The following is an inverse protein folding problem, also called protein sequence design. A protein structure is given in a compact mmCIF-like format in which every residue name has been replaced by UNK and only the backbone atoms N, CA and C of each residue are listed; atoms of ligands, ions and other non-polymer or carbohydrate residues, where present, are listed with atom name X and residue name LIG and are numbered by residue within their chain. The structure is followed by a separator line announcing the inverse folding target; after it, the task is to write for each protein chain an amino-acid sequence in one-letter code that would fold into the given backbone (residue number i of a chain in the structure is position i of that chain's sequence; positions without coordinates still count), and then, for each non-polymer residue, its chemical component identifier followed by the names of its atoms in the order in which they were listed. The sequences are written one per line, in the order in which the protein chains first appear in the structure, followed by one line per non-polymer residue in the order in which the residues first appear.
data_IF_677340355149
#
_entry.id   IF_677340355149
#
_cell.length_a   1.000
_cell.length_b   1.000
_cell.length_c   1.000
_cell.angle_alpha   90.00
_cell.angle_beta   90.00
_cell.angle_gamma   90.00
#
_symmetry.space_group_name_H-M   'P 1'
#
loop_
_entity.id
_entity.type
_entity.pdbx_description
1 polymer ?
#
# COMPACT_ATOMS: atom_id res chain seq x y z
N UNK A 1 -25.99 1.30 -2.54
CA UNK A 1 -24.58 1.10 -2.54
C UNK A 1 -23.92 2.23 -3.60
N UNK A 2 -24.55 2.17 -4.84
CA UNK A 2 -23.85 3.36 -5.80
C UNK A 2 -24.09 4.89 -5.01
N UNK A 3 -24.95 5.12 -4.84
CA UNK A 3 -24.99 6.75 -3.95
C UNK A 3 -24.01 6.60 -3.00
N UNK A 4 -23.85 5.81 -2.34
CA UNK A 4 -22.90 6.01 -0.82
C UNK A 4 -21.47 6.09 -1.81
N UNK A 5 -21.19 5.57 -3.06
CA UNK A 5 -20.44 5.16 -3.39
C UNK A 5 -19.66 6.95 -4.04
N UNK A 6 -20.94 7.26 -4.51
CA UNK A 6 -20.50 8.58 -5.01
C UNK A 6 -20.28 9.84 -4.06
N UNK A 7 -21.26 9.87 -2.96
CA UNK A 7 -20.64 10.29 -1.99
C UNK A 7 -19.51 10.24 -1.63
N UNK A 8 -18.73 9.27 -1.31
CA UNK A 8 -17.54 9.18 -0.75
C UNK A 8 -16.71 9.32 -1.92
N UNK A 9 -16.48 9.31 -3.01
CA UNK A 9 -16.00 10.16 -4.11
C UNK A 9 -15.69 11.28 -4.31
N UNK A 10 -16.76 12.10 -3.93
CA UNK A 10 -17.16 13.48 -3.62
C UNK A 10 -16.13 14.13 -2.93
N UNK A 11 -16.86 13.32 -1.30
CA UNK A 11 -15.99 14.14 0.01
C UNK A 11 -14.84 13.91 -0.03
N UNK A 12 -13.66 12.26 -0.28
CA UNK A 12 -12.68 12.35 -0.79
C UNK A 12 -12.02 13.47 -1.55
N UNK A 13 -12.39 13.74 -2.97
CA UNK A 13 -12.10 14.38 -3.85
C UNK A 13 -12.09 15.81 -3.51
N UNK A 14 -12.86 16.19 -2.49
CA UNK A 14 -12.97 17.68 -2.05
C UNK A 14 -11.50 17.51 -0.81
N UNK A 15 -11.69 16.67 0.49
CA UNK A 15 -10.54 16.37 1.19
C UNK A 15 -9.33 16.50 0.47
N UNK A 16 -9.04 15.70 -0.43
CA UNK A 16 -7.61 16.26 -1.29
C UNK A 16 -7.11 16.94 -1.98
N UNK A 17 -8.42 17.99 -2.39
CA UNK A 17 -8.28 18.81 -3.80
C UNK A 17 -6.75 19.70 -3.31
N UNK A 18 -6.60 20.13 -1.92
CA UNK A 18 -5.68 21.31 -1.57
C UNK A 18 -4.23 20.57 -1.80
N UNK A 19 -3.84 19.19 -2.15
CA UNK A 19 -2.73 18.66 -2.05
C UNK A 19 -2.52 17.90 -3.29
N UNK A 20 -0.95 18.00 -4.16
CA UNK A 20 -0.95 17.35 -5.14
C UNK A 20 -0.54 15.95 -4.98
N UNK A 21 -0.10 15.38 -4.19
CA UNK A 21 0.27 14.28 -3.36
C UNK A 21 -0.30 13.96 -1.72
N UNK A 22 -0.68 12.50 -1.79
CA UNK A 22 -1.50 12.53 -0.44
C UNK A 22 0.04 11.29 -0.07
N UNK A 23 1.00 11.24 0.97
CA UNK A 23 1.59 10.04 1.59
C UNK A 23 0.48 9.05 2.98
N UNK A 24 1.14 7.75 2.76
CA UNK A 24 0.48 6.95 4.13
C UNK A 24 1.40 5.88 4.15
N UNK A 25 1.60 5.19 5.13
CA UNK A 25 2.20 3.86 4.67
C UNK A 25 1.30 2.88 4.02
N UNK A 26 1.97 2.03 3.44
CA UNK A 26 1.24 0.86 2.71
C UNK A 26 0.36 0.02 3.36
N UNK A 27 0.79 -0.43 4.66
CA UNK A 27 0.42 -1.02 5.43
C UNK A 27 0.38 -0.83 6.89
N UNK A 28 -0.23 -0.73 7.69
CA UNK A 28 0.03 -0.35 9.02
C UNK A 28 1.08 -1.29 9.87
N UNK A 29 1.86 -2.07 9.55
CA UNK A 29 2.96 -3.67 9.75
C UNK A 29 3.74 -3.73 8.58
N UNK A 30 4.93 -4.19 9.00
CA UNK A 30 5.69 -5.03 8.11
C UNK A 30 4.73 -6.44 8.53
N UNK A 31 5.34 -7.62 7.15
CA UNK A 31 5.25 -8.49 6.87
C UNK A 31 5.02 -9.64 8.47
N UNK A 32 3.16 -9.51 8.39
CA UNK A 32 3.11 -10.83 9.31
C UNK A 32 3.51 -12.31 9.97
N UNK A 33 4.60 -12.50 10.65
CA UNK A 33 4.31 -14.47 10.65
C UNK A 33 3.64 -15.30 9.96
N UNK A 34 3.53 -16.07 9.12
CA UNK A 34 2.94 -17.05 9.04
C UNK A 34 1.86 -17.56 9.67
N UNK A 35 0.49 -17.81 9.20
CA UNK A 35 -0.57 -18.11 10.37
C UNK A 35 -0.84 -16.94 11.48
N UNK A 36 -0.57 -16.03 11.25
CA UNK A 36 -0.80 -14.86 12.30
C UNK A 36 -2.60 -14.53 12.16
N UNK A 37 -2.43 -14.74 10.65
CA UNK A 37 -4.33 -14.40 10.48
C UNK A 37 -4.87 -15.67 9.71
N UNK A 38 -5.25 -16.51 9.55
CA UNK A 38 -5.39 -17.36 8.34
C UNK A 38 -6.79 -17.77 9.30
N UNK A 39 -7.95 -17.86 8.09
CA UNK A 39 -9.40 -18.85 8.66
C UNK A 39 -9.46 -19.61 8.88
N UNK A 40 -8.28 -20.38 9.41
CA UNK A 40 -7.95 -21.49 9.91
C UNK A 40 -7.33 -21.54 11.13
N UNK A 41 -7.43 -20.30 12.19
CA UNK A 41 -7.01 -20.36 13.71
C UNK A 41 -8.33 -20.71 14.31
N UNK A 42 -8.09 -21.41 15.38
CA UNK A 42 -9.37 -21.99 15.84
C UNK A 42 -9.55 -20.99 17.26
N UNK A 43 -11.03 -20.55 17.32
CA UNK A 43 -11.79 -19.87 18.18
C UNK A 43 -11.80 -18.42 17.03
N UNK A 44 -11.49 -18.40 16.16
CA UNK A 44 -11.53 -17.03 15.29
C UNK A 44 -13.18 -16.99 15.05
N UNK A 45 -13.91 -15.77 14.97
CA UNK A 45 -15.01 -15.97 14.47
C UNK A 45 -14.61 -15.15 13.29
N UNK A 46 -15.87 -15.27 12.28
CA UNK A 46 -16.15 -14.59 10.58
C UNK A 46 -15.73 -13.20 10.68
N UNK A 47 -16.61 -12.74 12.12
CA UNK A 47 -16.47 -11.25 11.94
C UNK A 47 -14.93 -10.67 12.73
N UNK A 48 -14.55 -11.70 13.97
CA UNK A 48 -13.02 -11.21 13.89
C UNK A 48 -12.14 -10.93 12.90
N UNK A 49 -12.49 -11.93 12.05
CA UNK A 49 -11.44 -12.33 11.14
C UNK A 49 -11.35 -10.89 9.52
N UNK A 50 -12.77 -10.59 9.65
CA UNK A 50 -13.01 -9.76 9.16
C UNK A 50 -12.62 -8.48 9.41
N UNK A 51 -12.80 -7.98 10.48
CA UNK A 51 -12.02 -6.85 11.39
C UNK A 51 -9.81 -7.11 11.24
N UNK A 52 -9.71 -7.96 11.40
CA UNK A 52 -8.60 -8.07 11.03
C UNK A 52 -8.02 -8.13 10.28
N UNK A 53 -8.90 -8.41 9.05
CA UNK A 53 -8.32 -8.49 7.32
C UNK A 53 -8.44 -6.73 7.14
N UNK A 54 -9.59 -6.33 7.30
CA UNK A 54 -10.08 -4.94 6.96
C UNK A 54 -8.89 -4.12 7.44
N UNK A 55 -8.59 -4.25 9.30
CA UNK A 55 -7.29 -3.65 9.75
C UNK A 55 -6.15 -2.97 8.64
N UNK A 56 -5.96 -4.17 7.90
CA UNK A 56 -4.34 -3.94 7.07
C UNK A 56 -4.99 -3.24 5.84
N UNK A 57 -5.83 -3.09 5.59
CA UNK A 57 -6.32 -2.20 3.77
C UNK A 57 -6.64 -1.04 3.98
N UNK A 58 -6.75 -0.66 5.77
CA UNK A 58 -7.15 0.67 6.26
C UNK A 58 -6.95 2.06 5.28
N UNK A 59 -5.45 1.84 4.73
CA UNK A 59 -5.27 2.99 4.13
C UNK A 59 -5.37 3.26 2.21
N UNK A 60 -5.96 1.87 1.55
CA UNK A 60 -5.90 1.98 0.30
C UNK A 60 -7.20 1.77 0.17
N UNK A 61 -8.05 1.26 0.96
CA UNK A 61 -9.70 0.65 0.80
C UNK A 61 -10.50 1.67 0.16
N UNK A 62 -10.30 3.11 0.77
CA UNK A 62 -10.98 4.52 -0.15
C UNK A 62 -10.32 4.84 -1.36
N UNK A 63 -9.38 4.56 -1.93
CA UNK A 63 -8.96 4.94 -2.84
C UNK A 63 -9.46 3.66 -4.19
N UNK A 64 -9.84 2.62 -3.83
CA UNK A 64 -10.27 1.78 -4.78
C UNK A 64 -11.70 2.01 -4.89
N UNK A 65 -12.45 2.84 -3.97
CA UNK A 65 -13.60 3.06 -3.83
C UNK A 65 -13.88 4.32 -4.89
N UNK A 66 -12.83 5.47 -4.84
CA UNK A 66 -12.46 6.68 -5.69
C UNK A 66 -12.38 6.42 -6.77
N UNK A 67 -11.41 5.67 -6.90
CA UNK A 67 -10.72 5.65 -7.98
C UNK A 67 -9.45 6.60 -8.45
N UNK A 68 -8.53 7.18 -7.26
CA UNK A 68 -7.72 8.01 -7.56
C UNK A 68 -6.43 6.68 -7.88
N UNK A 69 -5.44 7.16 -8.74
CA UNK A 69 -4.23 6.55 -8.85
C UNK A 69 -2.99 6.39 -7.15
N UNK A 70 -2.83 5.77 -7.45
CA UNK A 70 -1.87 5.53 -6.02
C UNK A 70 -0.91 4.32 -6.38
N UNK A 71 0.43 4.20 -5.94
CA UNK A 71 1.79 3.48 -6.03
C UNK A 71 2.65 3.09 -4.83
N UNK A 72 2.75 1.50 -4.42
CA UNK A 72 3.42 1.47 -3.32
C UNK A 72 5.05 1.59 -3.70
N UNK A 73 5.95 2.12 -2.85
CA UNK A 73 7.28 2.15 -3.38
C UNK A 73 8.18 1.50 -1.71
N UNK A 74 8.82 0.73 -2.06
CA UNK A 74 9.42 -0.06 -1.01
C UNK A 74 10.64 0.42 -0.69
N UNK A 75 10.53 1.82 0.22
CA UNK A 75 11.48 3.23 0.47
C UNK A 75 12.10 2.61 1.69
N UNK A 76 11.58 2.24 2.65
CA UNK A 76 12.18 1.50 4.09
C UNK A 76 12.31 0.07 4.70
N UNK A 77 13.01 -0.17 5.27
CA UNK A 77 12.65 -1.58 6.21
C UNK A 77 12.91 -1.30 7.39
N UNK A 78 12.49 -2.10 8.39
CA UNK A 78 12.21 -1.86 9.86
C UNK A 78 13.61 -2.72 10.51
N UNK A 79 12.89 -2.61 12.02
CA UNK A 79 14.54 -2.96 12.31
C UNK A 79 15.01 -3.95 12.22
N UNK A 80 13.87 -5.29 11.62
CA UNK A 80 14.50 -6.72 11.17
C UNK A 80 14.63 -6.88 9.83
N UNK A 81 14.27 -5.67 9.25
CA UNK A 81 14.85 -6.02 7.72
C UNK A 81 13.57 -6.05 6.83
N UNK A 82 12.34 -6.11 7.68
CA UNK A 82 11.68 -5.96 6.81
C UNK A 82 11.12 -5.02 6.26
N UNK A 83 10.76 -5.44 4.36
CA UNK A 83 10.24 -4.09 3.61
C UNK A 83 9.11 -3.44 4.32
N UNK A 84 9.44 -1.84 4.08
CA UNK A 84 7.92 -0.97 4.29
C UNK A 84 7.78 -0.34 3.16
N UNK A 85 6.31 -0.21 2.49
CA UNK A 85 5.95 0.29 1.70
C UNK A 85 5.41 1.79 1.51
N UNK A 86 5.71 2.95 1.23
CA UNK A 86 5.30 3.96 1.23
C UNK A 86 4.14 4.16 0.17
N UNK A 87 2.71 4.33 0.32
CA UNK A 87 1.72 4.49 -0.77
C UNK A 87 1.57 6.10 -0.86
N UNK A 88 2.08 6.45 -2.52
CA UNK A 88 1.61 7.43 -2.89
C UNK A 88 -0.15 7.90 -3.43
N UNK A 89 -0.46 8.87 -3.27
CA UNK A 89 -1.61 9.47 -4.12
C UNK A 89 -1.77 10.07 -5.32
N UNK A 90 -1.80 10.05 -5.57
CA UNK A 90 -2.37 11.55 -6.62
C UNK A 90 -3.77 12.00 -6.82
N UNK A 91 -4.03 12.75 -7.44
CA UNK A 91 -5.56 13.35 -8.06
C UNK A 91 -5.81 12.19 -8.94
N UNK A 92 -7.15 12.45 -8.76
CA UNK A 92 -8.03 11.79 -10.00
C UNK A 92 -7.42 11.98 -11.35
N UNK A 93 -7.01 11.23 -11.99
CA UNK A 93 -6.46 11.16 -13.52
C UNK A 93 -4.80 11.42 -14.00
N UNK A 94 -4.29 11.77 -12.52
CA UNK A 94 -2.99 12.41 -12.71
C UNK A 94 -1.89 11.60 -12.59
N UNK A 95 -1.62 10.42 -13.26
CA UNK A 95 -0.79 9.26 -13.26
C UNK A 95 0.75 9.91 -13.80
N UNK A 96 0.90 10.84 -14.16
CA UNK A 96 2.08 11.59 -14.71
C UNK A 96 2.58 12.14 -13.23
N UNK A 97 1.70 12.70 -12.56
CA UNK A 97 2.81 12.94 -11.21
C UNK A 97 3.01 12.32 -10.07
N UNK A 98 2.45 10.88 -10.45
CA UNK A 98 2.65 9.80 -9.51
C UNK A 98 3.85 9.01 -10.07
N UNK A 99 3.65 8.64 -11.42
CA UNK A 99 5.13 8.21 -11.89
C UNK A 99 6.33 9.06 -11.85
N UNK A 100 6.26 10.49 -11.98
CA UNK A 100 7.60 11.56 -11.43
C UNK A 100 7.90 11.60 -10.03
N UNK A 101 6.97 11.06 -9.39
CA UNK A 101 7.91 11.37 -7.68
C UNK A 101 7.96 9.85 -7.24
N UNK A 102 7.58 8.72 -8.16
CA UNK A 102 8.09 7.20 -7.92
C UNK A 102 9.69 7.79 -8.44
N UNK A 103 10.03 7.53 -9.90
CA UNK A 103 11.05 8.18 -10.20
C UNK A 103 11.80 8.86 -9.32
N UNK A 104 11.41 9.56 -8.69
CA UNK A 104 12.78 10.92 -8.30
C UNK A 104 12.79 10.52 -6.73
N UNK A 105 11.72 9.58 -6.21
CA UNK A 105 12.29 8.44 -5.04
C UNK A 105 13.02 7.69 -5.05
N UNK A 106 12.92 6.69 -6.26
CA UNK A 106 13.91 5.40 -6.88
C UNK A 106 15.00 6.19 -6.76
N UNK A 107 15.25 7.60 -7.36
CA UNK A 107 16.61 8.03 -7.49
C UNK A 107 17.16 8.57 -6.18
N UNK A 108 16.60 9.52 -5.36
CA UNK A 108 17.22 9.79 -3.73
C UNK A 108 17.29 8.40 -3.33
N UNK A 109 15.97 7.24 -2.79
CA UNK A 109 16.27 6.31 -2.13
C UNK A 109 16.45 5.08 -2.50
N UNK A 110 17.53 4.59 -4.11
CA UNK A 110 17.79 3.29 -4.55
C UNK A 110 16.84 2.08 -3.92
N UNK A 111 16.03 1.53 -4.10
CA UNK A 111 15.99 -0.09 -3.62
C UNK A 111 16.05 -1.16 -5.28
N UNK A 112 16.87 -0.96 -6.32
CA UNK A 112 17.15 -1.86 -7.45
C UNK A 112 17.93 -2.62 -6.62
N UNK A 113 19.01 -2.42 -6.38
CA UNK A 113 19.76 -3.31 -5.16
C UNK A 113 20.07 -4.22 -4.24
N UNK A 114 18.26 -4.07 -3.70
CA UNK A 114 18.15 -4.41 -2.30
C UNK A 114 17.56 -6.05 -3.21
N UNK A 115 17.92 -7.35 -2.14
CA UNK A 115 17.44 -8.16 -2.56
C UNK A 115 16.75 -9.05 -1.46
N UNK A 116 15.70 -9.85 -1.31
CA UNK A 116 15.58 -10.77 -0.50
C UNK A 116 16.48 -11.35 -0.01
N UNK A 117 16.47 -12.90 1.10
CA UNK A 117 17.65 -14.14 1.46
C UNK A 117 17.31 -15.12 0.49
N UNK A 118 15.68 -15.13 0.29
CA UNK A 118 15.34 -16.12 -1.04
C UNK A 118 14.83 -15.51 -1.69
N UNK A 119 15.47 -15.72 -3.25
CA UNK A 119 15.03 -16.03 -4.03
C UNK A 119 14.67 -16.96 -5.29
N UNK A 120 13.59 -17.02 -5.23
CA UNK A 120 12.77 -18.74 -5.94
C UNK A 120 12.63 -18.73 -7.62
N UNK A 121 13.02 -17.48 -7.77
CA UNK A 121 13.47 -17.39 -9.36
C UNK A 121 14.39 -17.95 -10.19
N UNK A 122 14.21 -18.15 -11.89
CA UNK A 122 15.36 -18.29 -12.51
C UNK A 122 15.93 -16.96 -13.06
N UNK A 123 16.34 -16.57 -12.14
CA UNK A 123 17.92 -15.30 -12.69
C UNK A 123 18.97 -15.15 -11.03
N UNK A 124 20.29 -14.87 -11.67
CA UNK A 124 21.40 -14.26 -11.15
C UNK A 124 21.37 -13.51 -10.09
N UNK A 125 21.59 -14.22 -8.59
CA UNK A 125 22.26 -13.48 -7.45
C UNK A 125 23.15 -12.95 -7.87
N UNK A 126 23.36 -11.18 -7.64
CA UNK A 126 24.87 -10.96 -7.90
C UNK A 126 24.77 -10.31 -9.44
N UNK A 127 24.91 -9.29 -10.10
CA UNK A 127 26.13 -8.47 -10.53
C UNK A 127 26.12 -7.60 -9.63
#
# INVERSE_FOLDING_TARGET
MFEAQRKVRADVGEAINGFDILLTPTLPCTALPHSTRTTLSEGVTIDQFRDQYQSLYQFQGVFNITGQPSVSLPLFHDGEGMPIGIQIVARFGDEATLVRVARDLEQALPWSKRRPPVFAGRGRIGE
#
